data_IF_231740189273
#
_entry.id   IF_231740189273
#
_cell.length_a   1.000
_cell.length_b   1.000
_cell.length_c   1.000
_cell.angle_alpha   90.00
_cell.angle_beta   90.00
_cell.angle_gamma   90.00
#
_symmetry.space_group_name_H-M   'P 1'
#
loop_
_entity.id
_entity.type
_entity.pdbx_description
1 polymer ?
#
# COMPACT_ATOMS: atom_id res chain seq x y z
N UNK A 1 -9.17 35.65 10.49
CA UNK A 1 -10.60 34.96 10.73
C UNK A 1 -10.39 34.24 9.93
N UNK A 2 -10.67 32.83 10.69
CA UNK A 2 -11.31 31.22 9.72
C UNK A 2 -12.90 31.51 10.40
N UNK A 3 -13.57 31.49 9.22
CA UNK A 3 -15.04 31.88 9.48
C UNK A 3 -15.19 30.18 9.88
N UNK A 4 -15.82 30.02 10.96
CA UNK A 4 -16.82 29.06 11.61
C UNK A 4 -17.40 27.98 10.96
N UNK A 5 -17.20 27.87 9.51
CA UNK A 5 -18.21 26.91 8.94
C UNK A 5 -18.15 25.32 9.85
N UNK A 6 -18.95 24.64 10.73
CA UNK A 6 -19.35 23.80 10.81
C UNK A 6 -19.05 22.66 9.91
N UNK A 7 -18.14 22.02 10.32
CA UNK A 7 -18.25 20.72 9.09
C UNK A 7 -18.95 19.53 9.01
N UNK A 8 -20.19 19.52 8.20
CA UNK A 8 -20.72 18.56 8.67
C UNK A 8 -20.38 16.78 8.69
N UNK A 9 -20.27 16.25 9.91
CA UNK A 9 -19.46 14.92 10.23
C UNK A 9 -19.58 14.13 8.84
N UNK A 10 -19.37 14.25 8.28
CA UNK A 10 -19.34 12.97 7.01
C UNK A 10 -18.20 11.78 7.54
N UNK A 11 -19.05 10.98 7.61
CA UNK A 11 -18.78 9.68 7.94
C UNK A 11 -16.99 9.07 6.74
N UNK A 12 -17.26 9.97 5.75
CA UNK A 12 -15.83 9.58 4.79
C UNK A 12 -15.56 11.08 4.52
N UNK A 13 -13.68 10.88 4.56
CA UNK A 13 -13.13 12.20 3.79
C UNK A 13 -11.83 11.98 2.99
N UNK A 14 -11.43 12.56 1.99
CA UNK A 14 -10.51 12.18 1.47
C UNK A 14 -9.52 13.31 1.65
N UNK A 15 -8.53 12.22 1.89
CA UNK A 15 -7.14 13.32 2.24
C UNK A 15 -5.74 12.65 1.20
N UNK A 16 -5.67 13.24 0.85
CA UNK A 16 -4.30 12.93 -0.36
C UNK A 16 -4.48 11.38 -1.57
N UNK A 17 -5.87 11.59 -1.75
CA UNK A 17 -5.92 10.57 -2.42
C UNK A 17 -6.76 9.14 -1.98
N UNK A 18 -6.69 9.04 -0.73
CA UNK A 18 -6.99 8.47 0.44
C UNK A 18 -8.35 8.27 1.04
N UNK A 19 -8.79 7.44 0.86
CA UNK A 19 -10.74 7.74 2.05
C UNK A 19 -10.49 7.37 3.25
N UNK A 20 -10.52 7.91 4.48
CA UNK A 20 -10.87 7.72 5.86
C UNK A 20 -12.26 7.80 6.03
N UNK A 21 -12.57 6.38 6.72
CA UNK A 21 -14.02 6.70 6.92
C UNK A 21 -14.16 6.89 8.62
N UNK A 22 -15.37 7.25 8.93
CA UNK A 22 -15.31 7.22 10.68
C UNK A 22 -15.04 6.08 11.60
N UNK A 23 -15.46 5.09 10.80
CA UNK A 23 -15.32 3.80 11.52
C UNK A 23 -13.55 3.19 11.03
N UNK A 24 -12.78 4.17 10.55
CA UNK A 24 -11.29 3.49 9.47
C UNK A 24 -11.47 2.25 8.87
N UNK A 25 -12.22 1.81 8.05
CA UNK A 25 -12.40 1.01 7.55
C UNK A 25 -12.23 0.83 6.17
N UNK A 26 -10.56 0.49 6.40
CA UNK A 26 -10.17 0.62 5.12
C UNK A 26 -10.43 -0.38 3.90
N UNK A 27 -11.76 -1.33 4.11
CA UNK A 27 -11.94 -2.27 2.80
C UNK A 27 -12.40 -1.72 1.75
N UNK A 28 -13.19 -0.36 1.66
CA UNK A 28 -14.13 0.05 0.75
C UNK A 28 -12.61 0.72 0.10
N UNK A 29 -12.11 1.59 0.71
CA UNK A 29 -11.09 2.27 -0.05
C UNK A 29 -9.87 1.12 -0.75
N UNK A 30 -9.95 -0.15 -0.30
CA UNK A 30 -8.89 -1.12 -0.60
C UNK A 30 -9.39 -1.72 -1.62
N UNK A 31 -10.90 -2.16 -1.51
CA UNK A 31 -11.93 -2.54 -2.86
C UNK A 31 -11.67 -1.62 -3.74
N UNK A 32 -12.06 -0.79 -3.61
CA UNK A 32 -12.32 0.53 -4.95
C UNK A 32 -10.97 0.79 -5.83
N UNK A 33 -9.72 0.97 -5.16
CA UNK A 33 -8.23 0.48 -5.81
C UNK A 33 -8.15 -0.65 -6.30
N UNK A 34 -8.46 -1.91 -5.62
CA UNK A 34 -8.18 -3.16 -6.54
C UNK A 34 -9.09 -3.41 -7.65
N UNK A 35 -10.60 -2.79 -7.45
CA UNK A 35 -11.58 -2.74 -8.97
C UNK A 35 -10.55 -1.92 -9.84
N UNK A 36 -10.05 -0.74 -9.91
CA UNK A 36 -9.25 0.12 -10.82
C UNK A 36 -8.11 -0.34 -11.18
N UNK A 37 -7.42 -0.75 -10.41
CA UNK A 37 -5.88 -1.60 -10.72
C UNK A 37 -6.34 -2.88 -11.60
N UNK A 38 -7.02 -3.99 -11.57
CA UNK A 38 -7.93 -4.95 -11.97
C UNK A 38 -8.40 -4.62 -13.09
N UNK A 39 -8.85 -3.59 -13.06
CA UNK A 39 -9.82 -3.06 -14.93
C UNK A 39 -8.54 -2.89 -15.93
N UNK A 40 -7.47 -2.03 -15.05
CA UNK A 40 -6.11 -1.96 -15.86
C UNK A 40 -5.13 -3.01 -16.20
N UNK A 41 -5.55 -3.66 -14.93
CA UNK A 41 -4.73 -5.33 -15.53
C UNK A 41 -5.03 -6.02 -16.68
N UNK A 42 -6.63 -6.02 -16.68
CA UNK A 42 -7.67 -6.57 -17.83
C UNK A 42 -7.35 -6.35 -19.22
N UNK A 43 -7.55 -4.53 -18.96
CA UNK A 43 -7.05 -3.58 -20.22
C UNK A 43 -5.87 -4.43 -21.03
N UNK A 44 -4.63 -3.93 -20.31
CA UNK A 44 -3.61 -4.87 -20.52
C UNK A 44 -3.30 -6.63 -20.77
N UNK A 45 -3.92 -7.20 -20.62
CA UNK A 45 -4.07 -8.67 -20.88
C UNK A 45 -4.73 -8.93 -22.00
N UNK A 46 -5.97 -7.67 -22.56
CA UNK A 46 -6.78 -7.85 -23.74
C UNK A 46 -5.35 -7.45 -25.01
N UNK A 47 -4.75 -6.84 -24.33
CA UNK A 47 -3.43 -6.24 -25.11
C UNK A 47 -2.26 -6.74 -25.77
N UNK A 48 -2.25 -8.59 -24.76
CA UNK A 48 -0.80 -8.79 -24.66
C UNK A 48 -0.57 -9.36 -25.55
N UNK A 49 -1.01 -9.41 -27.08
CA UNK A 49 -0.98 -10.01 -28.53
C UNK A 49 0.14 -8.65 -29.42
N UNK A 50 0.19 -7.70 -28.81
CA UNK A 50 0.80 -6.41 -28.85
C UNK A 50 1.82 -6.08 -28.37
N UNK A 51 2.33 -6.81 -27.70
CA UNK A 51 3.14 -6.46 -26.30
C UNK A 51 4.16 -7.21 -26.59
N UNK A 52 5.53 -6.73 -25.99
CA UNK A 52 6.71 -7.77 -25.21
C UNK A 52 6.40 -7.94 -24.01
N UNK A 53 7.42 -8.78 -23.47
CA UNK A 53 6.95 -8.95 -21.63
C UNK A 53 7.22 -8.02 -21.69
N UNK A 54 8.42 -7.51 -21.59
CA UNK A 54 9.07 -6.21 -21.14
C UNK A 54 8.73 -4.76 -21.39
N UNK A 55 7.69 -4.79 -22.18
CA UNK A 55 6.30 -3.59 -22.45
C UNK A 55 5.67 -3.58 -21.69
N UNK A 56 4.85 -4.76 -21.22
CA UNK A 56 3.83 -5.40 -20.49
C UNK A 56 4.62 -4.68 -19.12
N UNK A 57 5.78 -5.43 -18.69
CA UNK A 57 6.56 -5.33 -17.30
C UNK A 57 6.30 -3.67 -17.34
N UNK A 58 6.76 -2.96 -18.21
CA UNK A 58 6.45 -1.44 -17.78
C UNK A 58 5.58 -1.05 -17.88
N UNK A 59 4.33 -0.77 -18.32
CA UNK A 59 3.01 -0.63 -18.46
C UNK A 59 2.66 -1.12 -17.02
N UNK A 60 2.87 -2.10 -16.64
CA UNK A 60 2.55 -2.77 -15.25
C UNK A 60 2.89 -1.80 -13.93
N UNK A 61 4.06 -1.61 -13.89
CA UNK A 61 5.00 -0.46 -13.31
C UNK A 61 4.79 0.64 -13.28
N UNK A 62 3.75 1.08 -14.32
CA UNK A 62 3.50 2.38 -14.79
C UNK A 62 1.73 2.52 -14.21
N UNK A 63 1.06 1.71 -14.29
CA UNK A 63 -0.23 1.79 -14.11
C UNK A 63 -0.58 1.06 -13.30
N UNK A 64 -0.83 -0.10 -12.89
CA UNK A 64 -1.24 -1.04 -11.75
C UNK A 64 -0.31 -0.86 -10.63
N UNK A 65 0.84 -0.84 -10.74
CA UNK A 65 1.83 -1.28 -9.45
C UNK A 65 1.83 0.38 -8.31
N UNK A 66 1.75 1.55 -9.02
CA UNK A 66 1.77 2.57 -8.25
C UNK A 66 0.38 2.26 -7.18
N UNK A 67 -0.65 2.38 -7.64
CA UNK A 67 -2.13 1.84 -7.11
C UNK A 67 -1.88 0.70 -6.13
N UNK A 68 -1.31 0.07 -6.26
CA UNK A 68 -1.22 -1.60 -5.24
C UNK A 68 0.13 -1.16 -4.35
N UNK A 69 0.80 -0.32 -4.39
CA UNK A 69 1.82 -0.09 -3.45
C UNK A 69 1.79 1.01 -2.91
N UNK A 70 0.83 2.36 -2.91
CA UNK A 70 0.81 3.96 -2.60
C UNK A 70 0.23 3.29 -1.05
N UNK A 71 0.85 4.08 0.17
CA UNK A 71 0.26 3.79 1.26
C UNK A 71 0.23 2.48 1.96
N UNK A 72 1.43 1.77 1.49
CA UNK A 72 1.29 0.44 2.05
C UNK A 72 1.35 0.27 3.43
N UNK A 73 1.97 1.34 3.99
CA UNK A 73 1.99 1.55 5.47
C UNK A 73 0.87 1.49 6.45
N UNK A 74 -0.17 2.62 5.58
CA UNK A 74 -1.87 2.68 6.13
C UNK A 74 -2.05 1.45 5.79
N UNK A 75 -1.81 0.79 4.56
CA UNK A 75 -2.88 -0.70 4.06
C UNK A 75 -1.92 -1.46 5.35
N UNK A 76 -1.22 -1.68 5.81
CA UNK A 76 -0.64 -2.68 6.39
C UNK A 76 -1.37 -2.89 7.57
N UNK A 77 -2.23 -1.60 8.00
CA UNK A 77 -3.55 -1.87 9.51
C UNK A 77 -4.56 -2.25 8.79
N UNK A 78 -5.17 -2.97 7.58
CA UNK A 78 -6.37 -3.13 6.55
C UNK A 78 -6.19 -4.69 7.03
N UNK A 79 -7.44 -5.17 7.15
CA UNK A 79 -8.17 -5.82 7.05
C UNK A 79 -7.47 -7.87 6.30
N UNK A 80 -7.06 -8.39 6.70
CA UNK A 80 -6.11 -9.98 5.89
C UNK A 80 -6.90 -10.12 4.87
N UNK A 81 -8.46 -9.66 4.41
CA UNK A 81 -9.26 -9.90 3.36
C UNK A 81 -9.00 -8.79 2.41
N UNK A 82 -8.86 -7.74 2.66
CA UNK A 82 -8.53 -6.36 1.88
C UNK A 82 -6.71 -6.90 1.65
N UNK A 83 -6.04 -7.28 2.22
CA UNK A 83 -4.43 -7.24 1.65
C UNK A 83 -4.49 -8.69 0.37
N UNK A 84 -5.37 -9.79 0.82
CA UNK A 84 -5.36 -11.02 -0.09
C UNK A 84 -6.26 -10.57 -1.56
N UNK A 85 -6.55 -9.50 -1.53
CA UNK A 85 -7.52 -8.76 -2.60
C UNK A 85 -6.55 -8.13 -3.30
N UNK A 86 -5.05 -7.67 -3.05
CA UNK A 86 -4.23 -6.94 -3.66
C UNK A 86 -3.60 -8.04 -3.99
N UNK A 87 -2.89 -8.84 -3.16
CA UNK A 87 -2.01 -9.98 -3.22
C UNK A 87 -2.27 -10.72 -4.68
N UNK A 88 -3.76 -10.99 -4.56
CA UNK A 88 -4.33 -12.06 -5.62
C UNK A 88 -4.36 -11.28 -6.91
N UNK A 89 -4.15 -9.93 -6.92
CA UNK A 89 -4.01 -8.92 -8.48
C UNK A 89 -2.27 -8.98 -8.54
N UNK A 90 -1.54 -9.02 -7.35
CA UNK A 90 0.11 -9.35 -7.81
C UNK A 90 0.30 -10.14 -8.41
N UNK A 91 -0.20 -11.46 -7.55
CA UNK A 91 0.29 -13.21 -8.21
C UNK A 91 -1.10 -12.87 -10.09
N UNK A 92 -1.76 -12.72 -10.34
CA UNK A 92 -2.53 -12.66 -11.27
C UNK A 92 -1.46 -12.03 -12.18
N UNK A 93 -0.46 -10.87 -11.98
CA UNK A 93 0.14 -9.95 -12.85
C UNK A 93 1.25 -11.04 -13.19
N UNK A 94 2.22 -11.21 -12.03
CA UNK A 94 3.32 -12.24 -12.08
C UNK A 94 2.95 -13.53 -13.16
N UNK A 95 1.77 -14.00 -13.15
CA UNK A 95 1.33 -15.51 -13.94
C UNK A 95 1.35 -14.80 -15.57
N UNK A 96 1.17 -13.23 -15.32
CA UNK A 96 0.60 -13.29 -17.21
C UNK A 96 1.74 -12.15 -17.77
N UNK A 97 2.32 -11.44 -17.04
CA UNK A 97 3.29 -10.79 -17.55
C UNK A 97 5.15 -11.71 -17.92
N UNK A 98 4.97 -12.89 -17.24
CA UNK A 98 6.14 -14.06 -17.22
C UNK A 98 7.76 -13.47 -16.77
N UNK A 99 7.41 -11.99 -16.49
CA UNK A 99 8.87 -11.57 -16.07
C UNK A 99 9.07 -12.00 -14.90
N UNK A 100 10.80 -12.46 -14.55
CA UNK A 100 11.12 -12.37 -13.04
C UNK A 100 10.54 -11.20 -12.01
N UNK A 101 11.50 -9.97 -12.74
CA UNK A 101 11.16 -8.75 -12.14
C UNK A 101 9.60 -8.40 -11.38
N UNK A 102 8.72 -8.72 -12.18
CA UNK A 102 7.19 -9.05 -11.64
C UNK A 102 6.96 -8.82 -10.12
N UNK A 103 7.93 -10.11 -9.74
CA UNK A 103 7.67 -10.66 -8.42
C UNK A 103 8.06 -10.05 -7.36
N UNK A 104 9.01 -9.24 -7.61
CA UNK A 104 9.84 -8.31 -6.35
C UNK A 104 9.31 -7.25 -5.85
N UNK A 105 8.43 -7.86 -4.69
CA UNK A 105 7.62 -6.62 -3.70
C UNK A 105 9.01 -6.03 -2.71
N UNK A 106 9.39 -5.67 -3.60
CA UNK A 106 10.94 -5.24 -2.49
C UNK A 106 10.39 -3.45 -2.17
N UNK A 107 9.76 -2.99 -2.46
CA UNK A 107 9.19 -1.65 -2.25
C UNK A 107 7.94 -1.87 -1.06
N UNK A 108 7.24 -2.42 -0.60
CA UNK A 108 6.40 -2.96 0.35
C UNK A 108 7.64 -3.26 1.35
N UNK A 109 8.37 -3.77 1.48
CA UNK A 109 9.57 -4.46 2.13
C UNK A 109 10.25 -3.25 2.81
N UNK A 110 11.04 -2.56 1.77
CA UNK A 110 11.55 -1.36 1.89
C UNK A 110 11.31 -0.38 2.85
N UNK A 111 9.98 0.03 2.34
CA UNK A 111 8.53 0.92 2.96
C UNK A 111 8.50 0.34 4.44
N UNK A 112 8.10 -0.56 4.61
CA UNK A 112 8.26 -1.37 5.82
C UNK A 112 9.54 -0.96 7.03
N UNK A 113 10.80 -1.11 6.52
CA UNK A 113 12.07 -1.27 7.02
C UNK A 113 12.50 0.23 6.84
N UNK A 114 12.19 1.03 6.16
CA UNK A 114 12.39 2.14 6.28
C UNK A 114 11.13 3.21 7.53
N UNK A 115 10.08 2.57 7.07
CA UNK A 115 9.29 3.40 8.63
C UNK A 115 10.06 2.41 10.02
N UNK A 116 10.36 1.27 10.41
CA UNK A 116 10.96 0.86 11.37
C UNK A 116 12.05 1.59 11.47
N UNK A 117 12.84 1.74 10.70
CA UNK A 117 14.52 2.48 11.02
C UNK A 117 13.97 3.91 11.95
N UNK A 118 12.90 4.66 11.34
CA UNK A 118 12.44 5.80 11.73
C UNK A 118 11.95 5.38 13.24
N UNK A 119 11.24 4.74 13.16
CA UNK A 119 10.61 4.23 14.68
C UNK A 119 11.39 4.23 15.65
N UNK A 120 12.75 3.09 14.60
CA UNK A 120 13.66 2.76 16.06
C UNK A 120 14.42 3.91 16.86
N UNK A 121 14.98 4.91 15.15
CA UNK A 121 15.79 6.32 15.70
C UNK A 121 14.80 6.97 15.99
N UNK A 122 13.36 6.93 16.65
CA UNK A 122 13.24 8.49 16.95
C UNK A 122 12.67 9.39 16.03
N UNK A 123 13.29 9.16 14.37
CA UNK A 123 12.61 10.00 13.81
C UNK A 123 11.03 9.89 13.28
N UNK A 124 10.18 10.15 14.18
CA UNK A 124 8.55 9.97 13.72
C UNK A 124 8.42 10.87 15.43
N UNK A 125 7.21 11.33 15.22
CA UNK A 125 6.34 12.34 16.52
C UNK A 125 6.93 11.75 17.70
N UNK A 126 6.22 12.52 18.93
CA UNK A 126 6.72 12.04 19.89
C UNK A 126 5.63 10.88 20.25
N UNK A 127 4.42 10.88 19.68
CA UNK A 127 3.03 10.03 20.68
C UNK A 127 3.60 8.51 19.89
N UNK A 128 4.57 8.80 18.84
CA UNK A 128 4.26 7.22 18.27
C UNK A 128 6.17 7.10 18.53
N UNK A 129 6.78 7.46 19.00
CA UNK A 129 7.83 7.59 19.89
C UNK A 129 7.80 6.73 21.46
N UNK A 130 7.16 7.23 21.64
CA UNK A 130 6.66 6.84 23.17
C UNK A 130 5.65 5.00 22.86
N UNK A 131 5.05 4.89 21.66
CA UNK A 131 4.45 4.14 21.70
C UNK A 131 5.35 2.26 20.97
N UNK A 132 6.79 3.14 20.75
CA UNK A 132 7.63 2.05 20.62
C UNK A 132 8.15 1.50 21.69
N UNK A 133 8.33 0.17 21.78
CA UNK A 133 8.93 -0.21 23.26
C UNK A 133 10.08 0.22 23.48
N UNK A 134 10.53 1.25 24.42
CA UNK A 134 11.39 1.54 24.86
C UNK A 134 13.15 -0.04 25.16
N UNK A 135 13.92 0.67 24.30
CA UNK A 135 15.71 -0.54 24.07
C UNK A 135 15.37 -1.91 24.55
N UNK A 136 14.76 -2.48 24.20
CA UNK A 136 15.56 -4.62 23.68
C UNK A 136 16.95 -4.55 24.52
N UNK A 137 17.37 -3.78 25.59
CA UNK A 137 18.67 -4.28 26.56
C UNK A 137 18.10 -5.47 27.21
N UNK A 138 17.33 -6.26 26.59
CA UNK A 138 17.50 -7.51 27.25
C UNK A 138 18.04 -8.81 26.19
N UNK A 139 18.78 -8.28 25.08
CA UNK A 139 18.76 -9.63 24.36
C UNK A 139 20.35 -9.12 23.82
N UNK A 140 21.12 -8.24 24.31
CA UNK A 140 22.64 -7.82 24.20
C UNK A 140 23.89 -8.41 25.54
N UNK A 141 22.83 -8.94 26.36
CA UNK A 141 23.88 -9.39 27.42
C UNK A 141 23.88 -11.30 27.57
N UNK A 142 22.81 -11.91 26.91
CA UNK A 142 22.65 -13.14 26.69
C UNK A 142 23.03 -14.20 25.19
N UNK A 143 24.45 -13.18 25.02
CA UNK A 143 25.47 -14.18 24.15
C UNK A 143 26.64 -13.59 24.63
#
# INVERSE_FOLDING_TARGET
MMQGQQIASKDSMHLLGIMVNSGFCWHEHVSAIAKSASAKLSFLFSAKRYFTSSQLLLLYKAQSRPALEYCSHVRGSASKNSLRMLDSLQKRAVRFIDHPEVTRDLRRQVADLSLFYRYFHGRCSKELKELVPGKLNILLSAV
#
